data_IF_793314269648
#
_entry.id   IF_793314269648
#
_cell.length_a   1.000
_cell.length_b   1.000
_cell.length_c   1.000
_cell.angle_alpha   90.00
_cell.angle_beta   90.00
_cell.angle_gamma   90.00
#
_symmetry.space_group_name_H-M   'P 1'
#
loop_
_entity.id
_entity.type
_entity.pdbx_description
1 polymer ?
#
# COMPACT_ATOMS: atom_id res chain seq x y z
N UNK A 1 21.36 18.04 -13.35
CA UNK A 1 21.75 17.25 -13.18
C UNK A 1 22.84 16.42 -14.05
N UNK A 2 24.35 15.97 -13.28
CA UNK A 2 25.17 15.74 -13.93
C UNK A 2 24.62 14.24 -14.32
N UNK A 3 24.24 13.87 -15.51
CA UNK A 3 24.40 12.70 -15.91
C UNK A 3 26.00 12.01 -15.91
N UNK A 4 26.22 11.10 -15.74
CA UNK A 4 27.52 10.20 -15.48
C UNK A 4 27.07 8.70 -16.56
N UNK A 5 28.05 8.76 -17.28
CA UNK A 5 27.94 7.21 -18.16
C UNK A 5 29.28 6.88 -18.81
N UNK A 6 29.45 5.60 -18.05
CA UNK A 6 30.45 4.97 -17.95
C UNK A 6 30.32 3.90 -19.04
N UNK A 7 31.04 4.32 -20.27
CA UNK A 7 31.11 3.33 -21.21
C UNK A 7 31.76 1.69 -21.28
N UNK A 8 32.86 1.72 -20.47
CA UNK A 8 33.79 0.43 -20.04
C UNK A 8 33.03 -0.52 -19.08
N UNK A 9 32.14 0.31 -18.18
CA UNK A 9 31.30 -0.95 -16.96
C UNK A 9 29.87 -0.27 -17.64
N UNK A 10 29.74 -0.20 -18.60
CA UNK A 10 27.95 0.13 -18.85
C UNK A 10 27.21 0.63 -17.73
N UNK A 11 27.32 1.49 -17.40
CA UNK A 11 27.07 2.32 -15.69
C UNK A 11 26.18 3.75 -16.34
N UNK A 12 24.69 3.66 -16.07
CA UNK A 12 23.95 5.62 -16.42
C UNK A 12 23.95 5.68 -14.83
N UNK A 13 24.43 6.78 -14.07
CA UNK A 13 24.21 7.12 -13.13
C UNK A 13 23.64 8.64 -13.32
N UNK A 14 22.41 8.81 -12.43
CA UNK A 14 21.44 10.21 -12.21
C UNK A 14 22.03 10.22 -10.61
N UNK A 15 23.36 11.03 -10.38
CA UNK A 15 23.50 11.38 -9.13
C UNK A 15 22.26 12.76 -8.41
N UNK A 16 21.78 13.48 -8.63
CA UNK A 16 20.97 14.27 -8.46
C UNK A 16 19.71 14.34 -9.34
N UNK A 17 18.49 13.43 -9.41
CA UNK A 17 17.42 14.29 -9.80
C UNK A 17 16.54 15.00 -9.06
N UNK A 18 16.29 15.75 -9.58
CA UNK A 18 15.20 16.76 -9.12
C UNK A 18 14.50 17.37 -10.34
N UNK A 19 13.02 17.37 -9.75
CA UNK A 19 11.86 17.84 -10.71
C UNK A 19 10.50 18.09 -9.88
N UNK A 20 9.53 18.66 -10.64
CA UNK A 20 8.62 18.43 -10.16
C UNK A 20 7.31 17.71 -10.98
N UNK A 21 5.96 16.97 -10.41
CA UNK A 21 4.75 16.43 -11.09
C UNK A 21 3.89 16.83 -10.76
N UNK A 22 3.44 17.86 -11.38
CA UNK A 22 2.22 18.31 -11.57
C UNK A 22 0.57 17.21 -12.40
N UNK A 23 0.16 16.69 -11.93
CA UNK A 23 -0.69 15.71 -12.03
C UNK A 23 -2.25 16.84 -11.60
N UNK A 24 -2.89 16.51 -12.53
CA UNK A 24 -4.48 17.00 -12.88
C UNK A 24 -5.35 15.91 -13.17
N UNK A 25 -6.47 15.64 -11.95
CA UNK A 25 -7.32 14.87 -12.48
C UNK A 25 -8.94 15.45 -11.66
N UNK A 26 -10.07 15.04 -12.09
CA UNK A 26 -11.46 15.78 -11.54
C UNK A 26 -11.62 15.07 -10.76
N UNK A 27 -11.13 13.40 -10.78
CA UNK A 27 -11.19 12.36 -9.67
C UNK A 27 -10.39 12.95 -8.49
N UNK A 28 -9.20 13.28 -8.29
CA UNK A 28 -8.84 14.12 -6.79
C UNK A 28 -9.62 15.34 -6.53
N UNK A 29 -9.76 15.18 -5.01
CA UNK A 29 -10.39 16.12 -4.09
C UNK A 29 -9.58 17.44 -4.38
N UNK A 30 -8.48 17.40 -4.39
CA UNK A 30 -7.60 18.54 -4.92
C UNK A 30 -7.33 18.46 -6.44
N UNK A 31 -7.81 19.58 -7.48
CA UNK A 31 -7.71 19.52 -8.89
C UNK A 31 -6.66 19.40 -9.07
N UNK A 32 -5.45 19.71 -8.69
CA UNK A 32 -4.02 19.81 -9.12
C UNK A 32 -3.41 19.21 -7.63
N UNK A 33 -2.40 18.08 -7.95
CA UNK A 33 -1.37 17.74 -7.15
C UNK A 33 -0.16 18.04 -7.26
N UNK A 34 0.94 18.87 -6.97
CA UNK A 34 2.19 19.05 -7.17
C UNK A 34 3.27 18.07 -6.47
N UNK A 35 3.68 17.69 -7.02
CA UNK A 35 4.95 16.66 -6.10
C UNK A 35 6.19 16.92 -6.85
N UNK A 36 7.05 17.72 -5.41
CA UNK A 36 8.54 18.00 -5.69
C UNK A 36 9.17 16.32 -5.50
N UNK A 37 9.72 16.12 -7.00
CA UNK A 37 10.39 14.99 -6.95
C UNK A 37 12.34 15.27 -6.88
N UNK A 38 12.56 14.97 -5.52
CA UNK A 38 14.41 14.91 -5.20
C UNK A 38 14.71 12.66 -5.01
N UNK A 39 15.80 12.80 -5.56
CA UNK A 39 16.40 11.82 -6.01
C UNK A 39 17.45 11.07 -6.59
N UNK A 40 17.89 9.92 -6.91
CA UNK A 40 19.13 9.21 -7.79
C UNK A 40 18.33 8.47 -8.42
N UNK A 41 19.07 7.75 -9.62
CA UNK A 41 18.82 6.51 -10.15
C UNK A 41 20.56 6.16 -10.89
N UNK A 42 20.46 4.97 -10.88
CA UNK A 42 21.60 4.54 -11.17
C UNK A 42 21.08 2.77 -11.93
N UNK A 43 21.81 2.90 -13.18
CA UNK A 43 21.70 1.97 -13.98
C UNK A 43 22.58 1.14 -14.24
N UNK A 44 22.92 0.04 -14.38
CA UNK A 44 23.91 -0.99 -14.75
C UNK A 44 23.47 -2.03 -16.05
N UNK A 45 23.76 -1.41 -17.12
CA UNK A 45 23.23 -2.07 -18.52
C UNK A 45 23.12 -3.27 -18.74
N UNK A 46 24.77 -3.82 -18.67
CA UNK A 46 25.23 -5.04 -18.73
C UNK A 46 24.81 -6.28 -18.37
N UNK A 47 24.71 -5.62 -16.44
CA UNK A 47 23.55 -6.97 -15.33
C UNK A 47 22.00 -6.57 -15.77
N UNK A 48 21.78 -6.04 -16.55
CA UNK A 48 20.32 -5.19 -16.74
C UNK A 48 19.51 -5.15 -15.39
N UNK A 49 20.03 -4.39 -14.90
CA UNK A 49 19.81 -3.51 -13.38
C UNK A 49 19.30 -2.36 -13.20
N UNK A 50 18.50 -1.73 -12.37
CA UNK A 50 18.77 -0.38 -12.15
C UNK A 50 17.82 -0.10 -10.57
N UNK A 51 18.50 1.18 -9.85
CA UNK A 51 17.66 1.11 -8.68
C UNK A 51 17.51 2.66 -8.76
N UNK A 52 16.24 3.06 -8.24
CA UNK A 52 15.72 4.55 -8.29
C UNK A 52 15.70 4.87 -6.96
N UNK A 53 16.22 6.05 -6.19
CA UNK A 53 15.09 6.76 -4.82
C UNK A 53 15.14 7.58 -5.08
N UNK A 54 13.95 8.07 -4.88
CA UNK A 54 12.97 9.32 -5.10
C UNK A 54 12.30 9.78 -3.16
N UNK A 55 12.10 10.89 -2.94
CA UNK A 55 11.71 11.34 -2.06
C UNK A 55 10.44 12.73 -2.46
N UNK A 56 9.60 12.52 -2.27
CA UNK A 56 8.45 13.61 -2.62
C UNK A 56 7.70 14.21 -1.20
N UNK A 57 7.31 14.99 -0.79
CA UNK A 57 6.01 15.30 -0.21
C UNK A 57 4.96 15.55 -1.06
N UNK A 58 3.93 14.92 -0.48
CA UNK A 58 2.36 15.02 -0.79
C UNK A 58 1.12 15.23 0.51
N UNK A 59 1.03 16.35 0.40
CA UNK A 59 -0.11 17.20 1.77
C UNK A 59 0.32 16.59 3.10
N UNK A 60 1.51 17.83 3.67
CA UNK A 60 2.23 17.06 4.49
C UNK A 60 2.58 15.69 5.10
N UNK A 61 2.89 14.60 3.89
CA UNK A 61 3.41 13.54 3.55
C UNK A 61 4.28 13.22 3.37
N UNK A 62 5.80 13.14 4.07
CA UNK A 62 7.06 12.86 3.39
C UNK A 62 6.86 11.32 2.78
N UNK A 63 7.33 11.48 1.98
CA UNK A 63 7.27 9.81 0.81
C UNK A 63 8.67 9.77 0.62
N UNK A 64 9.06 8.17 0.63
CA UNK A 64 10.53 7.72 0.36
C UNK A 64 10.10 6.65 -0.35
N UNK A 65 10.08 6.14 -1.51
CA UNK A 65 10.17 5.23 -2.47
C UNK A 65 11.61 4.67 -3.00
N UNK A 66 11.87 3.56 -2.69
CA UNK A 66 13.01 2.35 -3.80
C UNK A 66 12.66 1.55 -4.39
N UNK A 67 12.95 1.41 -5.74
CA UNK A 67 12.44 0.97 -6.32
C UNK A 67 14.48 -0.08 -7.23
N UNK A 68 14.12 -1.37 -6.76
CA UNK A 68 15.06 -1.88 -7.36
C UNK A 68 14.60 -2.85 -9.00
N UNK A 69 14.83 -2.24 -9.62
CA UNK A 69 15.60 -3.60 -10.89
C UNK A 69 15.61 -4.73 -10.91
N UNK A 70 15.64 -6.10 -10.74
CA UNK A 70 16.57 -7.05 -10.31
C UNK A 70 16.77 -7.67 -11.92
N UNK A 71 15.69 -7.81 -12.58
CA UNK A 71 16.07 -8.19 -13.72
C UNK A 71 14.91 -7.74 -14.49
N UNK A 72 15.05 -7.44 -16.42
CA UNK A 72 14.07 -6.83 -17.31
C UNK A 72 13.32 -8.02 -17.48
N UNK A 73 14.32 -9.00 -18.33
CA UNK A 73 12.94 -10.33 -18.52
C UNK A 73 13.33 -11.68 -17.96
N UNK A 74 12.68 -11.97 -17.57
CA UNK A 74 11.11 -11.84 -16.51
C UNK A 74 11.23 -10.56 -15.77
N UNK A 75 10.62 -9.71 -15.82
CA UNK A 75 10.70 -8.73 -14.95
C UNK A 75 10.46 -8.73 -13.39
N UNK A 76 11.47 -8.52 -12.69
CA UNK A 76 11.58 -8.69 -11.19
C UNK A 76 11.86 -6.93 -10.68
N UNK A 77 10.90 -7.05 -9.74
CA UNK A 77 11.28 -5.95 -8.82
C UNK A 77 11.30 -5.87 -7.47
N UNK A 78 11.97 -4.95 -7.01
CA UNK A 78 12.20 -4.57 -5.86
C UNK A 78 11.27 -3.62 -5.00
N UNK A 79 10.90 -3.61 -4.16
CA UNK A 79 10.53 -2.05 -3.64
C UNK A 79 10.33 -1.87 -2.15
N UNK A 80 10.97 -0.39 -1.50
CA UNK A 80 10.48 0.36 -0.43
C UNK A 80 9.64 1.08 -0.79
N UNK A 81 8.33 1.56 0.31
CA UNK A 81 8.20 2.47 0.72
C UNK A 81 8.07 2.92 1.77
N UNK A 82 8.63 4.15 2.41
CA UNK A 82 8.35 4.75 3.44
C UNK A 82 7.86 6.33 3.52
N UNK A 83 6.37 6.29 4.57
CA UNK A 83 5.62 7.18 4.59
C UNK A 83 5.71 7.70 5.81
N UNK A 84 5.95 8.73 6.13
CA UNK A 84 5.57 9.44 7.74
C UNK A 84 4.36 9.44 7.99
N UNK A 85 3.46 10.31 7.62
CA UNK A 85 2.18 10.18 8.12
C UNK A 85 0.82 9.91 6.64
N UNK A 86 0.08 9.28 6.54
CA UNK A 86 -0.91 9.14 5.38
C UNK A 86 -2.51 9.56 6.03
N UNK A 87 -3.06 10.38 5.57
CA UNK A 87 -4.89 10.75 5.87
C UNK A 87 -5.45 9.98 4.49
N UNK A 88 -6.06 9.20 4.35
CA UNK A 88 -6.57 8.59 3.16
C UNK A 88 -8.05 9.09 3.07
N UNK A 89 -8.32 9.63 4.59
CA UNK A 89 -9.99 10.05 4.52
C UNK A 89 -9.92 11.12 3.60
N UNK A 90 -9.06 11.92 3.34
CA UNK A 90 -8.85 13.26 2.64
C UNK A 90 -9.07 13.05 1.03
N UNK A 91 -9.31 12.08 0.95
CA UNK A 91 -9.11 11.43 -0.65
C UNK A 91 -10.05 10.43 -1.01
N UNK A 92 -10.94 10.19 -0.28
CA UNK A 92 -11.75 9.08 -0.34
C UNK A 92 -13.20 10.07 -0.60
N UNK A 93 -14.19 9.62 -1.35
CA UNK A 93 -15.37 10.00 -1.84
C UNK A 93 -15.80 10.12 -0.43
N UNK A 94 -16.94 11.33 0.07
CA UNK A 94 -18.05 11.83 1.52
C UNK A 94 -18.46 10.03 1.60
N UNK A 95 -18.16 9.61 2.51
CA UNK A 95 -19.40 8.42 3.01
C UNK A 95 -20.62 8.71 2.63
N UNK A 96 -21.62 7.80 1.93
CA UNK A 96 -22.96 8.23 2.02
C UNK A 96 -23.34 7.74 3.48
N UNK A 97 -24.11 9.01 3.99
CA UNK A 97 -24.53 9.38 5.47
C UNK A 97 -25.21 7.95 6.08
N UNK A 98 -26.13 6.69 5.19
CA UNK A 98 -26.58 5.75 5.95
C UNK A 98 -26.39 4.21 5.95
N UNK A 99 -24.82 4.07 5.57
CA UNK A 99 -24.64 2.66 5.20
C UNK A 99 -23.70 2.13 6.61
N UNK A 100 -24.20 0.97 7.30
CA UNK A 100 -23.15 0.44 8.50
C UNK A 100 -21.92 0.32 7.98
N UNK A 101 -20.55 1.01 8.26
CA UNK A 101 -19.27 0.51 8.06
C UNK A 101 -19.03 -1.11 7.68
N UNK A 102 -18.63 -0.93 6.54
CA UNK A 102 -17.82 -2.47 5.55
C UNK A 102 -17.13 -3.10 7.12
N UNK A 103 -17.20 -4.08 7.35
CA UNK A 103 -16.04 -5.06 7.93
C UNK A 103 -14.94 -5.44 7.49
N UNK A 104 -13.98 -4.87 6.76
CA UNK A 104 -12.99 -5.14 6.49
C UNK A 104 -12.08 -4.21 5.51
N UNK A 105 -10.95 -4.13 5.11
CA UNK A 105 -10.16 -3.39 4.22
C UNK A 105 -10.22 -3.36 3.38
N UNK A 106 -11.04 -2.86 2.28
CA UNK A 106 -10.99 -3.50 0.84
C UNK A 106 -9.82 -2.36 -0.32
N UNK A 107 -9.00 -3.31 -0.21
CA UNK A 107 -7.87 -2.53 -1.01
C UNK A 107 -8.45 -3.18 -2.12
N UNK A 108 -8.28 -2.02 -2.84
CA UNK A 108 -8.66 -1.74 -4.58
C UNK A 108 -9.84 -1.61 -4.52
N UNK A 109 -10.33 -0.48 -5.71
CA UNK A 109 -11.33 0.32 -5.80
C UNK A 109 -12.11 -0.46 -7.09
N UNK A 110 -13.14 -1.69 -6.09
CA UNK A 110 -14.01 -2.52 -7.34
C UNK A 110 -15.19 -1.38 -6.93
N UNK A 111 -15.13 -0.65 -8.17
CA UNK A 111 -16.66 0.00 -9.03
C UNK A 111 -17.86 -1.37 -8.71
N UNK A 112 -18.56 -0.78 -7.25
CA UNK A 112 -20.00 -1.64 -7.63
C UNK A 112 -20.19 -2.27 -8.77
N UNK A 113 -20.40 -2.90 -9.16
CA UNK A 113 -21.73 -4.15 -10.38
C UNK A 113 -21.11 -5.37 -10.34
N UNK A 114 -22.00 -6.38 -10.59
CA UNK A 114 -21.54 -7.54 -10.44
C UNK A 114 -20.56 -8.22 -11.19
N UNK A 115 -19.45 -8.28 -11.40
CA UNK A 115 -18.60 -8.47 -11.99
C UNK A 115 -17.33 -9.73 -11.72
N UNK A 116 -17.13 -10.26 -11.97
CA UNK A 116 -16.10 -11.09 -12.24
C UNK A 116 -14.54 -10.45 -11.86
N UNK A 117 -14.58 -11.15 -10.99
CA UNK A 117 -12.72 -10.31 -10.04
C UNK A 117 -12.08 -11.12 -11.22
N UNK A 118 -11.59 -10.05 -11.74
CA UNK A 118 -10.14 -10.16 -12.66
C UNK A 118 -9.06 -9.81 -11.99
N UNK A 119 -8.60 -11.19 -12.02
CA UNK A 119 -6.96 -11.17 -11.06
C UNK A 119 -5.87 -11.43 -12.15
N UNK A 120 -6.13 -11.19 -13.70
CA UNK A 120 -4.82 -11.22 -14.54
C UNK A 120 -3.81 -10.79 -14.10
N UNK A 121 -4.11 -9.56 -13.80
CA UNK A 121 -3.04 -8.54 -13.90
C UNK A 121 -2.14 -8.87 -12.37
N UNK A 122 -2.16 -9.74 -11.68
CA UNK A 122 -1.31 -10.84 -10.75
C UNK A 122 -0.58 -11.37 -11.39
N UNK A 123 -0.76 -12.06 -12.65
CA UNK A 123 0.09 -13.14 -12.94
C UNK A 123 1.50 -12.74 -13.36
N UNK A 124 1.68 -12.07 -14.15
CA UNK A 124 2.90 -11.43 -15.17
C UNK A 124 3.71 -10.45 -13.42
N UNK A 125 3.20 -10.64 -12.72
CA UNK A 125 3.89 -9.63 -11.35
C UNK A 125 4.51 -10.50 -10.94
N UNK A 126 6.15 -10.02 -11.17
CA UNK A 126 7.35 -10.84 -9.86
C UNK A 126 8.24 -9.72 -9.23
N UNK A 127 7.28 -9.56 -8.03
CA UNK A 127 7.62 -8.06 -7.34
C UNK A 127 7.68 -8.83 -5.86
N UNK A 128 8.65 -7.79 -5.15
CA UNK A 128 9.01 -7.95 -3.78
C UNK A 128 9.42 -6.94 -2.92
N UNK A 129 8.76 -6.73 -2.16
CA UNK A 129 8.76 -5.35 -1.20
C UNK A 129 8.47 -4.62 0.35
N UNK A 130 8.32 -3.86 0.58
CA UNK A 130 7.60 -3.40 1.89
C UNK A 130 7.64 -2.10 2.35
N UNK A 131 6.27 -1.97 2.68
CA UNK A 131 5.66 -0.55 3.03
C UNK A 131 5.36 -0.08 4.40
N UNK A 132 5.81 0.61 5.22
CA UNK A 132 5.73 1.51 5.78
C UNK A 132 5.70 2.91 6.13
N UNK A 133 4.40 2.71 7.30
CA UNK A 133 3.58 4.06 7.58
C UNK A 133 3.60 4.41 9.04
N UNK A 134 4.49 5.55 8.91
CA UNK A 134 4.46 5.83 9.96
C UNK A 134 2.87 6.12 11.23
N UNK A 135 2.22 6.93 10.58
CA UNK A 135 0.71 7.06 10.79
C UNK A 135 -0.13 7.07 10.41
N UNK A 136 -0.87 6.23 9.95
CA UNK A 136 -2.73 6.11 8.86
C UNK A 136 -3.74 6.18 9.58
N UNK A 137 -4.58 6.96 8.95
CA UNK A 137 -6.26 7.40 9.29
C UNK A 137 -6.55 7.00 8.01
N UNK A 138 -7.34 6.26 8.33
CA UNK A 138 -8.48 5.52 7.24
C UNK A 138 -9.90 5.41 7.59
N UNK A 139 -11.23 5.54 7.02
CA UNK A 139 -12.28 5.45 7.57
C UNK A 139 -12.54 5.32 9.42
N UNK A 140 -11.67 6.76 9.65
CA UNK A 140 -11.47 7.34 10.91
C UNK A 140 -10.84 6.85 11.58
N UNK A 141 -10.27 5.56 11.31
CA UNK A 141 -9.47 4.45 12.25
C UNK A 141 -8.17 5.16 12.19
N UNK A 142 -7.65 4.99 13.61
CA UNK A 142 -5.90 5.44 13.35
C UNK A 142 -5.18 4.45 13.56
N UNK A 143 -4.03 4.30 12.76
CA UNK A 143 -2.94 3.01 12.95
C UNK A 143 -1.76 3.77 13.12
N UNK A 144 -0.88 3.01 13.92
CA UNK A 144 0.27 3.92 13.31
C UNK A 144 1.57 2.43 13.65
N UNK A 145 2.79 3.15 12.85
CA UNK A 145 3.50 1.79 13.13
C UNK A 145 3.14 0.86 11.81
N UNK A 146 2.76 1.34 10.94
CA UNK A 146 2.22 -0.05 10.23
C UNK A 146 3.36 -0.71 9.29
N UNK A 147 3.66 -1.63 9.23
CA UNK A 147 4.83 -2.40 8.50
C UNK A 147 4.26 -3.88 7.54
N UNK A 148 4.04 -4.13 6.26
CA UNK A 148 3.81 -4.80 5.50
C UNK A 148 4.48 -5.21 4.97
N UNK A 149 5.11 -6.97 4.15
CA UNK A 149 5.71 -7.28 3.14
C UNK A 149 4.97 -7.63 2.30
N UNK A 150 5.51 -6.90 1.02
CA UNK A 150 4.15 -7.71 0.00
C UNK A 150 5.32 -8.23 -1.50
N UNK A 151 4.55 -9.62 -1.75
CA UNK A 151 5.19 -10.39 -2.15
C UNK A 151 4.55 -10.76 -3.34
N UNK A 152 4.84 -10.30 -4.59
CA UNK A 152 3.92 -11.13 -5.84
C UNK A 152 4.64 -12.07 -7.01
N UNK A 153 4.54 -13.35 -7.05
CA UNK A 153 4.80 -14.07 -7.85
C UNK A 153 4.22 -15.65 -8.59
N UNK A 154 3.70 -15.40 -9.78
CA UNK A 154 3.37 -16.37 -11.07
C UNK A 154 1.40 -16.53 -10.38
N UNK A 155 0.91 -14.69 -10.14
CA UNK A 155 -0.47 -15.28 -9.89
C UNK A 155 -0.67 -14.90 -8.53
N UNK A 156 0.12 -15.19 -7.73
CA UNK A 156 0.27 -14.80 -5.94
C UNK A 156 0.61 -13.56 -5.38
N UNK A 157 -0.28 -12.86 -4.94
CA UNK A 157 0.13 -11.92 -3.90
C UNK A 157 -0.12 -12.37 -2.48
N UNK A 158 0.82 -12.12 -1.87
CA UNK A 158 1.04 -12.34 -0.56
C UNK A 158 1.36 -10.73 0.15
N UNK A 159 0.59 -10.45 1.23
CA UNK A 159 0.88 -9.47 2.15
C UNK A 159 1.71 -10.31 3.34
N UNK A 160 2.48 -10.22 3.80
CA UNK A 160 3.12 -11.24 5.15
C UNK A 160 4.50 -10.96 5.45
N UNK A 161 4.77 -10.41 6.86
CA UNK A 161 3.49 -10.13 7.73
C UNK A 161 2.84 -8.68 7.83
N UNK A 162 2.27 -8.78 8.39
CA UNK A 162 0.99 -6.89 7.76
C UNK A 162 0.92 -6.98 9.86
N UNK A 163 2.05 -5.87 10.16
CA UNK A 163 1.72 -5.64 11.59
C UNK A 163 1.57 -3.98 11.88
N UNK A 164 0.66 -3.52 12.84
CA UNK A 164 0.50 -2.22 13.00
C UNK A 164 -0.10 -2.29 14.57
N UNK A 165 -0.07 -0.85 15.12
CA UNK A 165 -0.41 -0.77 16.20
C UNK A 165 -1.81 0.13 15.85
N UNK A 166 -2.77 0.21 16.87
CA UNK A 166 -3.84 1.17 17.22
C UNK A 166 -4.40 1.01 18.25
N UNK A 167 -4.60 2.23 19.25
CA UNK A 167 -5.71 2.17 20.18
C UNK A 167 -5.15 2.01 21.44
N UNK A 168 -3.65 1.59 21.12
CA UNK A 168 -2.61 1.18 22.57
C UNK A 168 -3.01 -0.39 22.19
N UNK A 169 -2.92 -1.45 21.55
CA UNK A 169 -3.32 -2.63 21.10
C UNK A 169 -2.47 -2.96 19.62
N UNK A 170 -2.34 -4.52 19.20
CA UNK A 170 -1.76 -4.55 17.59
C UNK A 170 -2.35 -5.56 17.12
N UNK A 171 -2.31 -4.90 15.17
CA UNK A 171 -2.85 -5.89 14.97
C UNK A 171 -1.37 -6.32 14.18
N UNK A 172 -1.93 -7.87 14.15
CA UNK A 172 -1.05 -8.64 13.21
C UNK A 172 -1.57 -9.61 12.10
N UNK A 173 -1.45 -10.02 11.05
CA UNK A 173 -1.94 -10.75 10.22
C UNK A 173 -1.23 -10.81 8.95
N UNK A 174 -2.32 -11.67 8.11
CA UNK A 174 -1.35 -11.22 6.55
C UNK A 174 -2.79 -11.60 5.61
N UNK A 175 -2.42 -11.41 4.17
CA UNK A 175 -3.41 -11.41 3.15
C UNK A 175 -2.90 -12.30 2.27
N UNK A 176 -3.49 -12.83 1.44
CA UNK A 176 -3.28 -13.82 0.41
C UNK A 176 -4.18 -13.81 -0.63
N UNK A 177 -3.46 -13.58 -1.69
CA UNK A 177 -4.75 -13.73 -2.88
C UNK A 177 -3.46 -14.56 -4.69
N UNK A 178 -4.89 -15.67 -4.48
CA UNK A 178 -3.89 -16.38 -5.58
C UNK A 178 -5.09 -16.37 -7.00
N UNK A 179 -4.40 -15.70 -7.85
CA UNK A 179 -4.87 -15.48 -9.37
C UNK A 179 -5.42 -16.80 -9.98
N UNK A 180 -4.38 -17.35 -10.04
CA UNK A 180 -5.10 -19.03 -10.92
C UNK A 180 -5.88 -20.05 -10.28
N UNK A 181 -6.40 -19.96 -8.69
CA UNK A 181 -7.38 -20.65 -8.10
C UNK A 181 -8.87 -19.46 -7.72
N UNK A 182 -8.64 -18.33 -7.66
CA UNK A 182 -9.28 -17.07 -7.74
C UNK A 182 -9.28 -17.48 -5.99
N UNK A 183 -8.79 -17.90 -5.63
CA UNK A 183 -8.55 -17.68 -3.74
C UNK A 183 -8.39 -16.76 -3.14
N UNK A 184 -8.86 -16.55 -2.18
CA UNK A 184 -8.70 -15.12 -1.10
C UNK A 184 -8.43 -15.83 0.26
N UNK A 185 -7.13 -15.40 1.15
CA UNK A 185 -6.80 -15.82 2.66
C UNK A 185 -6.72 -14.83 3.06
N UNK A 186 -7.29 -14.28 4.26
CA UNK A 186 -7.08 -13.29 5.34
C UNK A 186 -7.31 -14.08 6.77
N UNK A 187 -5.89 -13.78 7.05
CA UNK A 187 -5.48 -13.88 8.38
C UNK A 187 -5.32 -12.19 9.62
N UNK A 188 -6.23 -12.25 10.61
CA UNK A 188 -5.85 -10.97 11.61
C UNK A 188 -6.14 -11.07 12.61
N UNK A 189 -5.30 -10.97 13.66
CA UNK A 189 -5.33 -10.66 14.77
C UNK A 189 -5.26 -9.42 15.40
N UNK A 190 -5.98 -8.85 16.24
CA UNK A 190 -6.02 -7.75 16.91
C UNK A 190 -6.10 -7.92 18.71
N UNK A 191 -4.85 -7.83 19.15
CA UNK A 191 -4.83 -7.90 20.91
C UNK A 191 -4.40 -6.45 21.24
N UNK A 192 -5.22 -6.72 22.34
CA UNK A 192 -5.10 -5.65 23.42
C UNK A 192 -5.76 -4.42 23.13
N UNK A 193 -6.81 -4.11 22.14
CA UNK A 193 -7.05 -2.83 21.77
C UNK A 193 -8.24 -2.14 22.67
N UNK A 194 -8.13 -0.97 23.19
CA UNK A 194 -8.74 0.17 23.67
C UNK A 194 -10.36 -0.07 22.87
N UNK A 195 -11.44 -0.58 23.64
CA UNK A 195 -12.49 -0.74 22.62
C UNK A 195 -13.19 1.17 22.48
N UNK A 196 -12.82 1.46 23.85
CA UNK A 196 -13.84 3.02 23.94
C UNK A 196 -13.14 3.60 22.68
N UNK A 197 -11.51 4.11 22.34
CA UNK A 197 -11.50 5.43 21.82
C UNK A 197 -11.65 4.72 19.80
N UNK A 198 -11.60 3.13 19.79
CA UNK A 198 -11.93 2.75 18.45
C UNK A 198 -13.34 2.73 18.39
N UNK A 199 -14.51 2.36 19.27
CA UNK A 199 -16.03 3.10 18.65
C UNK A 199 -16.00 4.11 18.52
N UNK A 200 -15.76 5.38 19.34
CA UNK A 200 -15.68 6.88 18.89
C UNK A 200 -15.01 7.41 17.74
N UNK A 201 -14.08 6.58 17.25
CA UNK A 201 -13.72 7.16 15.89
C UNK A 201 -14.33 6.59 15.18
N UNK A 202 -14.88 5.06 15.17
CA UNK A 202 -15.46 4.14 13.85
C UNK A 202 -16.86 4.68 13.66
N UNK A 203 -17.98 4.86 14.62
CA UNK A 203 -19.00 5.40 15.31
C UNK A 203 -19.82 6.92 15.96
N UNK A 204 -18.75 7.45 16.13
CA UNK A 204 -19.07 8.29 17.29
C UNK A 204 -19.67 8.25 18.43
N UNK A 205 -19.32 7.22 18.86
CA UNK A 205 -20.63 6.71 20.13
C UNK A 205 -19.34 5.88 21.09
N UNK A 206 -19.36 6.48 22.28
CA UNK A 206 -18.87 6.06 23.74
C UNK A 206 -19.92 5.18 24.37
N UNK A 207 -19.85 4.03 23.80
CA UNK A 207 -20.88 2.96 24.60
C UNK A 207 -20.52 1.35 25.58
N UNK A 208 -18.61 1.46 25.58
CA UNK A 208 -18.36 0.66 26.34
C UNK A 208 -17.12 0.97 26.15
N UNK A 209 -16.45 0.46 27.64
CA UNK A 209 -15.07 0.74 28.44
C UNK A 209 -14.37 -0.58 28.34
N UNK A 210 -13.30 -0.75 27.63
CA UNK A 210 -12.60 -2.11 27.98
C UNK A 210 -11.46 -2.34 27.36
N UNK A 211 -10.96 -3.46 26.91
CA UNK A 211 -10.33 -3.80 25.75
C UNK A 211 -10.99 -5.20 25.12
N UNK A 212 -10.25 -5.28 23.94
CA UNK A 212 -10.62 -6.54 23.42
C UNK A 212 -9.79 -7.19 21.91
N UNK A 213 -9.72 -8.43 22.15
CA UNK A 213 -9.06 -9.31 21.11
C UNK A 213 -9.89 -10.28 20.34
N UNK A 214 -9.70 -10.00 18.85
CA UNK A 214 -10.44 -10.53 17.76
C UNK A 214 -9.45 -11.07 17.20
N UNK A 215 -9.98 -12.35 16.53
CA UNK A 215 -8.66 -13.18 15.90
C UNK A 215 -9.61 -13.39 14.59
N UNK A 216 -9.34 -12.84 13.14
CA UNK A 216 -9.78 -13.53 12.33
C UNK A 216 -9.22 -14.47 11.00
N UNK A 217 -10.05 -16.17 11.08
CA UNK A 217 -9.39 -16.95 9.51
C UNK A 217 -10.44 -17.21 8.77
N UNK A 218 -10.10 -16.52 7.71
CA UNK A 218 -11.04 -16.73 6.55
C UNK A 218 -10.21 -16.95 5.41
N UNK A 219 -10.85 -18.09 4.16
CA UNK A 219 -10.47 -18.56 3.33
C UNK A 219 -11.33 -18.88 2.09
N UNK A 220 -11.76 -17.84 1.29
CA UNK A 220 -12.48 -18.15 0.15
C UNK A 220 -12.21 -18.43 -1.01
N UNK A 221 -13.34 -18.95 -1.72
CA UNK A 221 -12.57 -18.96 -3.41
C UNK A 221 -14.23 -18.72 -4.18
N UNK A 222 -13.63 -17.78 -5.10
CA UNK A 222 -15.00 -18.09 -5.98
C UNK A 222 -14.27 -16.49 -7.08
N UNK A 223 -15.36 -16.47 -8.36
CA UNK A 223 -15.37 -15.79 -9.40
C UNK A 223 -16.23 -14.10 -9.62
N UNK A 224 -17.13 -14.80 -8.18
CA UNK A 224 -17.96 -13.28 -7.87
C UNK A 224 -18.09 -12.87 -6.44
N UNK A 225 -17.89 -11.28 -6.27
CA UNK A 225 -18.65 -10.72 -5.17
C UNK A 225 -20.11 -11.08 -4.89
N UNK A 226 -20.43 -11.57 -3.85
CA UNK A 226 -21.70 -11.67 -3.36
C UNK A 226 -22.26 -10.96 -2.81
#
# INVERSE_FOLDING_TARGET
>A
SPVAYDGTAQTLGLAKLAGALDLASPALPMKTLHLPLAGNLQANLAKKTADLALNTAFDESKIALRLDVKQFEPLALGFGLDIDKLDVDRYLPPAPADKPAPTAPASGSASGGQGKIDLSALKPLNVDGRVRIGQLQAHRIKLTQLDAHIGARGGRLEVAPLNAALYGGTLAGSLGVNANTNEFAVKQALAGIAIEPLLKDAIAKDPLEGRGTVSLDVTTRGDTVA
#
